data_IF_180948469630
#
_entry.id   IF_180948469630
#
_cell.length_a   1.000
_cell.length_b   1.000
_cell.length_c   1.000
_cell.angle_alpha   90.00
_cell.angle_beta   90.00
_cell.angle_gamma   90.00
#
_symmetry.space_group_name_H-M   'P 1'
#
loop_
_entity.id
_entity.type
_entity.pdbx_description
1 polymer ?
#
# COMPACT_ATOMS: atom_id res chain seq x y z
N UNK A 1 10.18 20.53 -36.19
CA UNK A 1 9.91 20.44 -34.54
C UNK A 1 9.60 19.46 -33.93
N UNK A 2 10.39 18.54 -32.88
CA UNK A 2 9.91 17.92 -32.05
C UNK A 2 9.41 18.14 -30.94
N UNK A 3 7.82 18.12 -30.57
CA UNK A 3 7.20 18.45 -29.59
C UNK A 3 6.92 17.47 -28.64
N UNK A 4 7.16 17.32 -27.17
CA UNK A 4 6.71 17.01 -26.15
C UNK A 4 6.90 14.96 -25.95
N UNK A 5 7.77 14.96 -25.68
CA UNK A 5 7.93 13.42 -24.93
C UNK A 5 9.15 13.53 -23.66
N UNK A 6 9.32 14.78 -22.75
CA UNK A 6 10.22 14.93 -22.02
C UNK A 6 9.76 15.83 -20.44
N UNK A 7 8.59 14.66 -19.85
CA UNK A 7 8.47 14.66 -18.54
C UNK A 7 7.59 13.37 -17.78
N UNK A 8 8.45 12.26 -17.97
CA UNK A 8 7.88 10.92 -17.22
C UNK A 8 8.68 10.21 -16.51
N UNK A 9 9.55 10.32 -17.01
CA UNK A 9 10.69 9.27 -16.34
C UNK A 9 11.69 9.91 -15.56
N UNK A 10 11.41 11.27 -14.64
CA UNK A 10 12.44 11.75 -13.51
C UNK A 10 11.65 11.23 -12.46
N UNK A 11 12.34 10.25 -12.10
CA UNK A 11 12.35 9.22 -10.34
C UNK A 11 11.01 9.02 -9.79
N UNK A 12 10.46 8.17 -10.38
CA UNK A 12 9.46 7.41 -9.45
C UNK A 12 10.33 6.62 -8.63
N UNK A 13 11.17 7.24 -7.75
CA UNK A 13 11.53 6.43 -6.58
C UNK A 13 10.49 5.67 -5.36
N UNK A 14 9.44 6.63 -5.28
CA UNK A 14 8.23 7.07 -4.49
C UNK A 14 6.80 6.21 -5.39
N UNK A 15 6.84 5.17 -4.18
CA UNK A 15 4.95 4.17 -4.50
C UNK A 15 4.76 3.39 -3.22
N UNK A 16 3.46 4.12 -4.32
CA UNK A 16 2.42 3.76 -2.77
C UNK A 16 1.69 2.58 -2.72
N UNK A 17 1.68 1.68 -1.60
CA UNK A 17 0.77 0.49 -1.52
C UNK A 17 -0.34 0.92 -0.95
N UNK A 18 -1.75 0.44 -2.15
CA UNK A 18 -3.02 0.79 -1.65
C UNK A 18 -3.42 -0.69 -1.28
N UNK A 19 -3.79 -0.82 -0.35
CA UNK A 19 -5.27 -1.68 0.14
C UNK A 19 -6.17 -1.69 -0.51
N UNK A 20 -6.83 -2.54 -1.51
CA UNK A 20 -7.73 -2.46 -2.72
C UNK A 20 -8.86 -3.63 -1.31
N UNK A 21 -8.63 -4.74 -0.90
CA UNK A 21 -9.68 -5.77 -0.42
C UNK A 21 -9.10 -6.39 0.69
N UNK A 22 -9.63 -6.44 1.70
CA UNK A 22 -9.30 -7.13 3.20
C UNK A 22 -9.18 -8.81 2.90
N UNK A 23 -10.06 -9.14 2.41
CA UNK A 23 -10.34 -10.51 2.14
C UNK A 23 -10.99 -11.18 3.50
N UNK A 24 -11.10 -12.42 3.47
CA UNK A 24 -12.20 -13.13 4.73
C UNK A 24 -10.73 -13.04 6.24
N UNK A 25 -9.39 -12.58 5.93
CA UNK A 25 -9.01 -12.47 7.41
C UNK A 25 -8.44 -11.41 8.00
N UNK A 26 -9.99 -10.39 8.29
CA UNK A 26 -9.65 -9.27 8.70
C UNK A 26 -8.94 -8.72 10.01
N UNK A 27 -8.48 -9.59 10.85
CA UNK A 27 -7.54 -9.48 11.83
C UNK A 27 -6.18 -9.53 11.66
N UNK A 28 -6.05 -10.33 10.99
CA UNK A 28 -4.85 -10.92 9.94
C UNK A 28 -4.27 -9.49 9.34
N UNK A 29 -5.03 -8.47 8.82
CA UNK A 29 -4.65 -7.78 7.43
C UNK A 29 -4.62 -6.34 8.76
N UNK A 30 -5.69 -6.64 9.75
CA UNK A 30 -5.23 -5.17 10.94
C UNK A 30 -3.90 -5.23 11.49
N UNK A 31 -3.37 -6.69 11.86
CA UNK A 31 -2.28 -6.51 12.12
C UNK A 31 -1.21 -6.53 11.14
N UNK A 32 -1.21 -6.88 10.04
CA UNK A 32 -0.26 -6.29 9.32
C UNK A 32 -0.11 -5.04 8.73
N UNK A 33 -1.08 -4.39 8.30
CA UNK A 33 -1.11 -3.09 8.33
C UNK A 33 -0.45 -2.04 9.86
N UNK A 34 -1.14 -2.14 10.62
CA UNK A 34 -0.62 -2.14 12.08
C UNK A 34 0.88 -2.44 12.59
N UNK A 35 1.44 -2.88 11.85
CA UNK A 35 3.38 -3.00 11.79
C UNK A 35 3.65 -2.60 10.41
N UNK A 36 2.94 -2.15 9.79
CA UNK A 36 3.35 -1.62 8.90
C UNK A 36 3.37 -0.04 8.97
N UNK A 37 2.72 0.62 9.64
CA UNK A 37 1.87 2.24 9.43
C UNK A 37 2.06 2.73 10.97
N UNK A 38 2.39 1.60 11.89
CA UNK A 38 2.59 2.15 13.11
C UNK A 38 1.36 2.72 13.88
N UNK A 39 0.15 2.68 13.13
CA UNK A 39 -1.01 3.26 13.56
C UNK A 39 -1.65 2.63 15.02
N UNK A 40 -2.67 3.61 15.27
CA UNK A 40 -3.44 2.63 16.62
C UNK A 40 -4.78 1.70 15.84
N UNK A 41 -4.71 0.97 16.78
CA UNK A 41 -5.79 -0.41 16.60
C UNK A 41 -7.32 0.70 15.91
N UNK A 42 -7.65 1.50 16.21
CA UNK A 42 -8.74 2.10 15.93
C UNK A 42 -8.39 2.68 14.39
N UNK A 43 -7.26 3.04 14.24
CA UNK A 43 -6.60 3.74 13.17
C UNK A 43 -6.53 3.07 11.72
N UNK A 44 -5.86 2.12 12.40
CA UNK A 44 -5.64 0.50 11.21
C UNK A 44 -6.64 -0.17 10.76
N UNK A 45 -7.97 -0.63 11.90
CA UNK A 45 -9.18 -0.72 11.17
C UNK A 45 -9.95 0.05 10.51
N UNK A 46 -10.02 1.23 10.68
CA UNK A 46 -10.85 2.44 10.01
C UNK A 46 -9.75 2.50 8.91
N UNK A 47 -8.57 2.12 8.38
CA UNK A 47 -7.74 2.06 7.20
C UNK A 47 -8.08 1.03 6.54
N UNK A 48 -8.07 -0.36 7.09
CA UNK A 48 -8.31 -1.70 6.14
C UNK A 48 -10.14 -1.57 5.86
N UNK A 49 -10.98 -0.93 6.73
CA UNK A 49 -12.81 -1.02 6.39
C UNK A 49 -13.00 -0.22 5.63
N UNK A 50 -11.69 1.24 5.18
CA UNK A 50 -12.30 2.09 4.33
C UNK A 50 -11.23 1.36 2.75
N UNK A 51 -11.10 0.33 2.60
CA UNK A 51 -10.41 0.04 1.59
C UNK A 51 -11.54 0.01 0.68
N UNK A 52 -11.04 0.70 -0.63
CA UNK A 52 -9.75 1.02 -1.49
C UNK A 52 -9.36 2.20 -0.82
N UNK A 53 -7.87 2.20 0.11
CA UNK A 53 -7.46 3.16 1.05
C UNK A 53 -5.68 2.84 0.74
N UNK A 54 -4.96 4.37 0.81
CA UNK A 54 -3.80 4.10 0.72
C UNK A 54 -2.74 3.57 2.40
N UNK A 55 -2.04 2.27 2.31
CA UNK A 55 -1.77 1.80 3.51
C UNK A 55 -0.06 2.40 3.86
N UNK A 56 0.53 3.15 2.84
CA UNK A 56 1.84 3.78 2.39
C UNK A 56 2.11 4.24 1.34
N UNK A 57 2.73 5.73 1.43
CA UNK A 57 2.77 6.68 0.29
C UNK A 57 4.23 6.81 0.29
N UNK A 58 4.86 7.08 -0.82
CA UNK A 58 6.26 7.96 -0.72
C UNK A 58 7.40 6.90 -0.19
N UNK A 59 6.68 5.62 -0.95
CA UNK A 59 8.39 4.67 -0.40
C UNK A 59 9.00 3.82 -1.69
N UNK A 60 9.87 3.24 -1.35
CA UNK A 60 10.89 2.52 -2.28
C UNK A 60 10.12 1.54 -2.73
N UNK A 61 10.29 1.06 -3.99
CA UNK A 61 10.03 0.28 -4.90
C UNK A 61 10.56 -1.75 -4.00
N UNK A 62 11.50 -1.66 -2.91
CA UNK A 62 11.56 -3.13 -2.84
C UNK A 62 10.61 -3.06 -0.92
N UNK A 63 10.38 -1.71 -0.32
CA UNK A 63 9.62 -1.21 0.55
C UNK A 63 7.73 -1.99 0.41
N UNK A 64 7.88 -1.14 -1.19
CA UNK A 64 6.23 -1.49 -1.40
C UNK A 64 6.19 -2.89 -1.61
N UNK A 65 7.04 -3.44 -2.73
CA UNK A 65 6.99 -4.78 -2.89
C UNK A 65 6.94 -5.65 -1.56
N UNK A 66 7.29 -5.60 -0.51
CA UNK A 66 7.59 -6.13 1.04
C UNK A 66 6.28 -5.80 1.56
N UNK A 67 5.83 -4.61 1.86
CA UNK A 67 4.42 -4.52 2.03
C UNK A 67 3.63 -4.83 1.48
N UNK A 68 3.26 -5.02 0.23
CA UNK A 68 2.30 -6.01 -0.81
C UNK A 68 1.91 -7.18 -0.18
N UNK A 69 3.87 -7.63 -0.47
CA UNK A 69 3.43 -9.80 0.06
C UNK A 69 3.59 -9.53 1.16
N UNK A 70 3.45 -8.78 2.18
CA UNK A 70 2.77 -8.97 3.47
C UNK A 70 1.46 -8.76 3.89
N UNK A 71 0.88 -7.92 3.17
CA UNK A 71 -0.71 -7.64 3.14
C UNK A 71 -1.09 -8.59 2.75
N UNK A 72 -0.86 -9.56 1.05
CA UNK A 72 -1.38 -10.78 0.16
C UNK A 72 -1.19 -12.30 1.56
N UNK A 73 0.09 -12.34 2.31
CA UNK A 73 0.38 -12.98 3.13
C UNK A 73 -0.85 -13.14 4.18
N UNK A 74 -1.40 -11.68 4.95
CA UNK A 74 -2.08 -11.84 5.59
C UNK A 74 -4.05 -11.84 5.44
N UNK A 75 -4.10 -12.17 3.84
CA UNK A 75 -4.81 -12.24 3.15
C UNK A 75 -5.85 -11.43 2.31
N UNK A 76 -5.34 -10.05 2.28
CA UNK A 76 -5.69 -8.56 1.85
C UNK A 76 -4.99 -8.81 0.53
N UNK A 77 -5.66 -8.09 -0.47
CA UNK A 77 -5.20 -7.56 -2.01
C UNK A 77 -4.38 -6.10 -1.68
N UNK A 78 -3.22 -5.72 -2.37
CA UNK A 78 -2.41 -4.77 -2.30
C UNK A 78 -2.11 -4.06 -3.60
N UNK A 79 -2.44 -3.23 -3.69
CA UNK A 79 -1.62 -2.52 -5.42
C UNK A 79 -0.56 -1.47 -4.94
N UNK A 80 0.34 -2.11 -5.54
CA UNK A 80 1.44 -0.77 -5.84
C UNK A 80 1.58 0.08 -7.11
N UNK A 81 1.38 1.22 -6.77
CA UNK A 81 1.37 2.23 -7.58
C UNK A 81 2.24 3.37 -7.80
#
# INVERSE_FOLDING_TARGET
APTEAAASAEEKTEFNVILKEIGANKISVIKAVRELTTLGLKESKDLVESAPKPVKEGIGKDEAAAMKQKLEAAGATAEVT
#
